data_IF_029842702076
#
_entry.id   IF_029842702076
#
_cell.length_a   1.000
_cell.length_b   1.000
_cell.length_c   1.000
_cell.angle_alpha   90.00
_cell.angle_beta   90.00
_cell.angle_gamma   90.00
#
_symmetry.space_group_name_H-M   'P 1'
#
loop_
_entity.id
_entity.type
_entity.pdbx_description
1 polymer ?
2 non-polymer ?
3 water ?
#
# COMPACT_ATOMS: atom_id res chain seq x y z
N UNK A 10 1.53 6.98 4.36
CA UNK A 10 0.51 6.14 4.97
C UNK A 10 -0.78 6.13 4.14
N UNK A 11 -0.95 5.14 3.22
CA UNK A 11 -2.12 5.11 2.32
C UNK A 11 -2.86 3.78 2.10
N UNK A 12 -4.13 3.92 1.62
CA UNK A 12 -5.03 2.84 1.23
C UNK A 12 -4.90 2.64 -0.28
N UNK A 13 -4.58 1.39 -0.67
CA UNK A 13 -4.34 0.92 -2.04
C UNK A 13 -5.52 0.08 -2.58
N UNK A 14 -5.56 -0.27 -3.91
CA UNK A 14 -6.71 -1.06 -4.44
C UNK A 14 -7.03 -2.37 -3.69
N UNK A 15 -8.33 -2.57 -3.37
CA UNK A 15 -8.86 -3.69 -2.60
C UNK A 15 -9.57 -4.81 -3.39
N UNK A 16 -9.99 -4.53 -4.63
CA UNK A 16 -10.70 -5.47 -5.52
C UNK A 16 -9.84 -6.68 -5.94
N UNK A 17 -10.44 -7.86 -6.32
CA UNK A 17 -9.62 -9.01 -6.73
C UNK A 17 -8.88 -8.80 -8.06
N UNK A 18 -7.60 -9.16 -8.09
CA UNK A 18 -6.73 -9.04 -9.24
C UNK A 18 -5.97 -10.35 -9.50
N UNK A 19 -5.46 -10.50 -10.75
CA UNK A 19 -4.68 -11.64 -11.21
C UNK A 19 -3.68 -11.23 -12.29
N UNK A 20 -2.44 -11.73 -12.17
CA UNK A 20 -1.35 -11.51 -13.12
C UNK A 20 -0.49 -12.79 -13.25
N UNK A 21 0.19 -13.01 -14.41
CA UNK A 21 1.01 -14.24 -14.56
C UNK A 21 2.11 -14.44 -13.51
N UNK A 22 2.95 -13.42 -13.25
CA UNK A 22 4.02 -13.56 -12.25
C UNK A 22 4.11 -12.50 -11.13
N UNK A 23 4.25 -11.21 -11.49
CA UNK A 23 4.38 -10.14 -10.50
C UNK A 23 3.74 -8.82 -10.92
N UNK A 24 3.10 -8.13 -9.96
CA UNK A 24 2.43 -6.86 -10.21
C UNK A 24 3.09 -5.65 -9.54
N UNK A 25 3.05 -4.49 -10.21
CA UNK A 25 3.55 -3.22 -9.71
C UNK A 25 2.41 -2.17 -9.68
N UNK A 26 2.22 -1.54 -8.52
CA UNK A 26 1.26 -0.47 -8.27
C UNK A 26 1.95 0.77 -7.71
N UNK A 27 1.88 1.92 -8.41
CA UNK A 27 2.52 3.18 -7.97
C UNK A 27 1.54 4.18 -7.33
N UNK A 28 2.09 5.12 -6.53
CA UNK A 28 1.35 6.12 -5.77
C UNK A 28 2.08 7.44 -5.79
N UNK A 29 1.36 8.54 -6.06
CA UNK A 29 1.99 9.85 -6.05
C UNK A 29 1.09 10.90 -5.46
N UNK A 30 1.42 11.37 -4.22
CA UNK A 30 0.69 12.48 -3.57
C UNK A 30 1.15 13.74 -4.27
N UNK A 31 0.20 14.59 -4.70
CA UNK A 31 0.51 15.81 -5.46
C UNK A 31 0.70 17.03 -4.56
N UNK A 32 1.41 18.04 -5.09
CA UNK A 32 1.61 19.30 -4.39
C UNK A 32 1.11 20.39 -5.29
N UNK A 33 0.56 21.43 -4.67
CA UNK A 33 0.05 22.56 -5.42
C UNK A 33 -1.46 22.66 -5.46
N UNK A 34 -2.15 21.62 -4.94
CA UNK A 34 -3.60 21.65 -4.92
C UNK A 34 -4.17 20.74 -3.88
N UNK A 35 -5.47 20.91 -3.64
CA UNK A 35 -6.28 20.10 -2.73
C UNK A 35 -7.61 19.72 -3.40
N UNK A 36 -8.20 18.65 -2.91
CA UNK A 36 -9.56 18.27 -3.24
C UNK A 36 -10.38 18.55 -1.97
N UNK A 37 -11.54 19.21 -2.08
CA UNK A 37 -12.45 19.38 -0.96
C UNK A 37 -13.69 18.50 -1.26
N UNK A 39 -17.39 16.38 0.89
CA UNK A 39 -18.13 16.28 2.15
C UNK A 39 -17.38 15.35 3.10
N UNK A 40 -17.53 15.57 4.41
CA UNK A 40 -16.87 14.71 5.42
C UNK A 40 -17.35 13.27 5.26
N UNK A 41 -16.46 12.31 5.54
CA UNK A 41 -16.76 10.87 5.47
C UNK A 41 -17.07 10.36 4.07
N UNK A 42 -16.58 11.08 3.01
CA UNK A 42 -16.71 10.71 1.60
C UNK A 42 -15.75 9.56 1.37
N UNK A 43 -16.02 8.71 0.36
CA UNK A 43 -15.10 7.63 -0.04
C UNK A 43 -13.80 8.28 -0.57
N UNK A 44 -12.68 7.56 -0.49
CA UNK A 44 -11.36 8.07 -0.90
C UNK A 44 -11.29 8.43 -2.36
N UNK A 45 -11.86 7.58 -3.23
CA UNK A 45 -11.89 7.72 -4.68
C UNK A 45 -12.99 8.70 -5.18
N UNK A 46 -12.59 9.74 -5.93
CA UNK A 46 -13.52 10.69 -6.53
C UNK A 46 -13.55 10.58 -8.06
N UNK A 47 -12.61 9.83 -8.61
CA UNK A 47 -12.53 9.60 -10.04
C UNK A 47 -11.37 8.72 -10.43
N UNK A 48 -11.25 8.42 -11.73
CA UNK A 48 -10.13 7.64 -12.27
C UNK A 48 -9.78 8.10 -13.69
N UNK A 49 -8.62 7.66 -14.19
CA UNK A 49 -8.19 7.97 -15.55
C UNK A 49 -8.01 6.65 -16.30
N UNK A 50 -8.55 6.58 -17.52
CA UNK A 50 -8.42 5.41 -18.35
C UNK A 50 -7.84 5.78 -19.70
N UNK A 51 -7.37 4.79 -20.46
CA UNK A 51 -6.88 5.02 -21.81
C UNK A 51 -8.15 5.11 -22.67
N UNK A 52 -8.05 5.66 -23.88
CA UNK A 52 -9.19 5.76 -24.81
C UNK A 52 -9.74 4.37 -25.16
N UNK A 53 -8.89 3.36 -25.08
CA UNK A 53 -9.20 1.95 -25.37
C UNK A 53 -9.97 1.26 -24.24
N UNK A 54 -10.07 1.90 -23.07
CA UNK A 54 -10.83 1.39 -21.93
C UNK A 54 -10.03 0.89 -20.73
N UNK A 55 -8.70 0.77 -20.87
CA UNK A 55 -7.82 0.30 -19.79
C UNK A 55 -7.77 1.33 -18.65
N UNK A 56 -8.15 0.93 -17.42
CA UNK A 56 -8.11 1.78 -16.22
C UNK A 56 -6.65 1.94 -15.80
N UNK A 57 -6.17 3.20 -15.69
CA UNK A 57 -4.75 3.49 -15.40
C UNK A 57 -4.45 3.80 -13.93
N UNK A 58 -5.18 4.75 -13.36
CA UNK A 58 -4.98 5.13 -11.97
C UNK A 58 -6.24 5.77 -11.39
N UNK A 60 -7.95 8.75 -8.76
CA UNK A 60 -7.80 10.07 -8.14
C UNK A 60 -8.42 9.90 -6.76
N UNK A 61 -7.61 10.09 -5.71
CA UNK A 61 -8.07 9.91 -4.34
C UNK A 61 -7.73 11.08 -3.42
N UNK A 62 -8.46 11.19 -2.31
CA UNK A 62 -8.11 12.17 -1.29
C UNK A 62 -7.04 11.47 -0.42
N UNK A 63 -6.06 12.21 0.07
CA UNK A 63 -4.99 11.63 0.87
C UNK A 63 -4.97 12.18 2.31
N UNK A 65 -5.77 14.81 5.24
CA UNK A 65 -6.76 15.82 5.62
C UNK A 65 -6.01 17.14 5.94
N UNK A 66 -6.41 18.23 5.29
CA UNK A 66 -5.74 19.51 5.45
C UNK A 66 -6.55 20.51 6.26
N UNK A 67 -7.63 20.03 6.87
CA UNK A 67 -8.54 20.82 7.66
C UNK A 67 -9.87 20.98 6.96
N UNK A 68 -10.82 21.65 7.63
CA UNK A 68 -12.15 21.88 7.08
C UNK A 68 -12.11 22.83 5.87
N UNK A 69 -13.05 22.66 4.94
CA UNK A 69 -13.12 23.50 3.75
C UNK A 69 -13.96 24.75 3.99
N UNK A 70 -13.42 25.89 3.63
CA UNK A 70 -14.13 27.16 3.74
C UNK A 70 -14.19 27.75 2.34
N UNK A 71 -15.38 27.70 1.77
CA UNK A 71 -15.62 28.22 0.43
C UNK A 71 -15.25 29.70 0.38
N UNK A 72 -14.35 30.16 -0.50
CA UNK A 72 -14.03 31.59 -0.53
C UNK A 72 -15.28 32.45 -0.75
N UNK A 73 -15.49 33.49 0.08
CA UNK A 73 -16.72 34.31 -0.04
C UNK A 73 -17.01 34.84 -1.45
N UNK A 74 -15.96 35.17 -2.21
CA UNK A 74 -16.06 35.68 -3.57
C UNK A 74 -16.42 34.61 -4.60
N UNK A 75 -16.61 33.36 -4.15
CA UNK A 75 -17.00 32.23 -4.98
C UNK A 75 -18.26 31.56 -4.43
N UNK A 76 -19.07 32.32 -3.66
CA UNK A 76 -20.38 31.90 -3.13
C UNK A 76 -21.24 31.57 -4.35
N UNK A 77 -21.87 30.41 -4.33
CA UNK A 77 -22.62 29.92 -5.48
C UNK A 77 -24.00 29.36 -5.16
N UNK A 78 -24.43 29.51 -3.92
CA UNK A 78 -25.71 28.99 -3.48
C UNK A 78 -25.63 27.58 -2.93
N UNK A 79 -24.48 26.89 -3.10
CA UNK A 79 -24.28 25.51 -2.65
C UNK A 79 -23.86 25.39 -1.19
N UNK A 80 -24.16 24.22 -0.60
CA UNK A 80 -23.90 23.87 0.80
C UNK A 80 -22.44 24.13 1.31
N UNK A 81 -21.51 23.21 1.00
CA UNK A 81 -20.09 23.16 1.44
C UNK A 81 -19.97 23.03 2.96
N UNK A 82 -21.08 22.54 3.57
CA UNK A 82 -21.23 22.34 5.00
C UNK A 82 -20.60 21.04 5.44
N UNK A 83 -19.59 21.17 6.28
CA UNK A 83 -18.83 20.06 6.83
C UNK A 83 -17.90 19.40 5.82
N UNK A 84 -17.58 20.12 4.76
CA UNK A 84 -16.63 19.67 3.77
C UNK A 84 -15.23 19.78 4.34
N UNK A 85 -14.39 18.79 4.04
CA UNK A 85 -13.00 18.72 4.46
C UNK A 85 -12.12 18.92 3.23
N UNK A 86 -10.91 19.50 3.40
CA UNK A 86 -9.94 19.62 2.31
C UNK A 86 -8.91 18.50 2.51
N UNK A 87 -8.38 17.95 1.41
CA UNK A 87 -7.38 16.89 1.46
C UNK A 87 -6.38 17.09 0.37
N UNK A 88 -5.19 16.49 0.50
CA UNK A 88 -4.20 16.46 -0.58
C UNK A 88 -4.74 15.39 -1.55
N UNK A 89 -4.28 15.43 -2.81
CA UNK A 89 -4.67 14.49 -3.84
C UNK A 89 -3.57 13.47 -4.05
N UNK A 90 -3.95 12.23 -4.14
CA UNK A 90 -3.00 11.17 -4.42
C UNK A 90 -3.46 10.42 -5.66
N UNK A 91 -2.54 10.14 -6.58
CA UNK A 91 -2.77 9.35 -7.80
C UNK A 91 -2.30 7.91 -7.51
N UNK A 92 -3.25 6.95 -7.51
CA UNK A 92 -3.01 5.54 -7.18
C UNK A 92 -3.25 4.65 -8.41
N UNK A 93 -2.18 4.11 -8.99
CA UNK A 93 -2.29 3.30 -10.18
C UNK A 93 -3.01 1.96 -9.99
N UNK A 94 -3.63 1.46 -11.06
CA UNK A 94 -4.23 0.14 -11.02
C UNK A 94 -3.05 -0.75 -11.38
N UNK A 95 -2.75 -1.80 -10.56
CA UNK A 95 -1.57 -2.64 -10.83
C UNK A 95 -1.49 -3.23 -12.22
N UNK A 96 -0.27 -3.40 -12.71
CA UNK A 96 0.02 -4.01 -14.00
C UNK A 96 1.19 -4.95 -13.83
N UNK A 97 1.48 -5.76 -14.86
CA UNK A 97 2.62 -6.67 -14.84
C UNK A 97 3.89 -5.81 -14.85
N UNK A 99 6.81 -6.42 -16.10
CA UNK A 99 7.48 -6.62 -17.39
C UNK A 99 6.71 -5.93 -18.54
N UNK A 100 5.52 -5.41 -18.24
CA UNK A 100 4.67 -4.74 -19.22
C UNK A 100 5.10 -3.28 -19.38
N UNK A 101 6.12 -3.05 -20.22
CA UNK A 101 6.67 -1.72 -20.49
C UNK A 101 5.58 -0.72 -20.97
N UNK A 102 4.70 -1.16 -21.89
CA UNK A 102 3.62 -0.37 -22.45
C UNK A 102 2.63 0.14 -21.40
N UNK A 103 2.21 -0.74 -20.46
CA UNK A 103 1.27 -0.41 -19.40
C UNK A 103 1.92 0.49 -18.34
N UNK A 104 3.22 0.28 -18.08
CA UNK A 104 3.99 1.04 -17.10
C UNK A 104 4.17 2.45 -17.63
N UNK A 105 4.54 2.57 -18.91
CA UNK A 105 4.77 3.85 -19.57
C UNK A 105 3.50 4.70 -19.73
N UNK A 106 2.38 4.06 -20.11
CA UNK A 106 1.07 4.70 -20.28
C UNK A 106 0.58 5.28 -18.95
N UNK A 107 0.86 4.60 -17.81
CA UNK A 107 0.46 5.06 -16.50
C UNK A 107 1.18 6.37 -16.19
N UNK A 108 2.51 6.37 -16.38
CA UNK A 108 3.39 7.51 -16.17
C UNK A 108 2.96 8.74 -16.98
N UNK A 109 2.75 8.53 -18.29
CA UNK A 109 2.36 9.57 -19.25
C UNK A 109 0.99 10.16 -18.94
N UNK A 110 0.06 9.30 -18.46
CA UNK A 110 -1.30 9.66 -18.06
C UNK A 110 -1.26 10.54 -16.81
N UNK A 112 1.42 12.39 -15.89
CA UNK A 112 2.04 13.66 -16.31
C UNK A 112 1.06 14.55 -17.04
N UNK A 113 0.18 13.94 -17.86
CA UNK A 113 -0.88 14.65 -18.58
C UNK A 113 -1.89 15.21 -17.58
N UNK A 114 -2.30 14.42 -16.56
CA UNK A 114 -3.27 14.91 -15.58
C UNK A 114 -2.75 16.10 -14.80
N UNK A 115 -1.43 16.11 -14.47
CA UNK A 115 -0.83 17.27 -13.79
C UNK A 115 -1.02 18.54 -14.66
N UNK A 116 -0.85 18.38 -15.97
CA UNK A 116 -1.02 19.40 -17.03
C UNK A 116 -2.46 19.89 -17.02
N UNK A 117 -3.43 18.95 -17.00
CA UNK A 117 -4.85 19.23 -16.93
C UNK A 117 -5.21 19.94 -15.60
N UNK A 118 -4.61 19.53 -14.47
CA UNK A 118 -4.81 20.19 -13.17
C UNK A 118 -4.30 21.64 -13.20
N UNK A 119 -3.13 21.87 -13.86
CA UNK A 119 -2.54 23.20 -14.00
C UNK A 119 -3.53 24.16 -14.66
N UNK A 120 -4.21 23.75 -15.76
CA UNK A 120 -5.20 24.57 -16.44
C UNK A 120 -6.46 24.72 -15.58
N UNK A 121 -6.91 23.60 -14.95
CA UNK A 121 -8.10 23.56 -14.09
C UNK A 121 -8.02 24.59 -12.96
N UNK A 122 -6.92 24.65 -12.23
CA UNK A 122 -6.80 25.64 -11.12
C UNK A 122 -6.62 27.09 -11.62
N UNK A 123 -6.30 27.23 -12.90
CA UNK A 123 -6.12 28.53 -13.52
C UNK A 123 -7.45 29.08 -14.01
N UNK A 124 -8.27 28.25 -14.68
CA UNK A 124 -9.55 28.73 -15.18
C UNK A 124 -10.79 28.26 -14.41
N UNK A 125 -10.69 27.15 -13.65
CA UNK A 125 -11.83 26.58 -12.94
C UNK A 125 -11.53 26.34 -11.45
N UNK A 126 -10.83 27.28 -10.79
CA UNK A 126 -10.46 27.10 -9.38
C UNK A 126 -11.70 26.94 -8.50
N UNK A 127 -11.72 25.96 -7.57
CA UNK A 127 -12.85 25.64 -6.65
C UNK A 127 -14.08 25.02 -7.34
N UNK A 128 -13.83 24.43 -8.51
CA UNK A 128 -14.83 23.73 -9.33
C UNK A 128 -14.47 22.25 -9.34
N UNK A 129 -15.46 21.33 -9.52
CA UNK A 129 -15.06 19.91 -9.60
C UNK A 129 -14.38 19.65 -10.94
N UNK A 130 -13.60 18.56 -11.07
CA UNK A 130 -13.06 18.15 -12.37
C UNK A 130 -14.22 17.62 -13.22
N UNK A 131 -14.15 17.81 -14.54
CA UNK A 131 -15.16 17.27 -15.44
C UNK A 131 -14.63 16.02 -16.12
N UNK A 132 -15.53 15.04 -16.43
CA UNK A 132 -15.10 13.87 -17.20
C UNK A 132 -14.75 14.30 -18.62
N UNK A 133 -13.47 14.45 -18.94
CA UNK A 133 -13.02 14.89 -20.26
C UNK A 133 -12.06 13.89 -20.90
N UNK A 134 -11.73 14.14 -22.16
CA UNK A 134 -10.76 13.37 -22.90
C UNK A 134 -9.60 14.29 -23.16
N UNK A 135 -8.38 13.76 -23.16
CA UNK A 135 -7.16 14.52 -23.41
C UNK A 135 -7.18 15.03 -24.86
N UNK A 136 -6.50 16.17 -25.11
CA UNK A 136 -6.43 16.82 -26.42
C UNK A 136 -5.99 15.87 -27.52
N UNK A 137 -5.03 14.97 -27.21
CA UNK A 137 -4.53 13.96 -28.15
C UNK A 137 -5.43 12.71 -28.25
N UNK A 138 -6.43 12.60 -27.37
CA UNK A 138 -7.35 11.47 -27.32
C UNK A 138 -6.88 10.26 -26.54
N UNK A 139 -5.59 10.21 -26.11
CA UNK A 139 -5.04 9.07 -25.36
C UNK A 139 -5.72 8.76 -24.03
N UNK A 140 -5.97 9.79 -23.20
CA UNK A 140 -6.52 9.63 -21.85
C UNK A 140 -7.89 10.21 -21.64
N UNK A 141 -8.69 9.55 -20.78
CA UNK A 141 -10.05 9.95 -20.46
C UNK A 141 -10.23 10.00 -18.93
N UNK A 142 -10.82 11.09 -18.40
CA UNK A 142 -11.12 11.22 -16.99
C UNK A 142 -12.55 10.73 -16.75
N UNK A 143 -12.75 9.87 -15.76
CA UNK A 143 -14.06 9.43 -15.32
C UNK A 143 -14.27 9.93 -13.90
N UNK A 144 -15.40 10.58 -13.65
CA UNK A 144 -15.70 11.12 -12.34
C UNK A 144 -16.68 10.20 -11.66
N UNK A 145 -16.23 9.62 -10.57
CA UNK A 145 -16.89 8.64 -9.72
C UNK A 145 -17.74 9.33 -8.65
N UNK A 146 -17.30 10.51 -8.21
CA UNK A 146 -18.00 11.33 -7.22
C UNK A 146 -17.93 12.80 -7.64
N UNK A 147 -19.05 13.34 -8.12
CA UNK A 147 -19.17 14.73 -8.56
C UNK A 147 -19.21 15.71 -7.38
N UNK A 148 -19.48 15.20 -6.18
CA UNK A 148 -19.52 16.01 -4.97
C UNK A 148 -18.08 16.29 -4.41
N UNK A 149 -17.31 17.06 -5.18
CA UNK A 149 -15.93 17.45 -4.84
C UNK A 149 -15.61 18.75 -5.55
N UNK A 150 -14.54 19.44 -5.14
CA UNK A 150 -13.97 20.61 -5.81
C UNK A 150 -12.46 20.49 -5.75
N UNK A 151 -11.78 21.03 -6.76
CA UNK A 151 -10.33 21.11 -6.88
C UNK A 151 -9.96 22.58 -6.73
N UNK A 152 -9.02 22.85 -5.83
CA UNK A 152 -8.56 24.22 -5.56
C UNK A 152 -7.04 24.25 -5.44
N UNK A 153 -6.41 25.32 -5.96
CA UNK A 153 -4.96 25.59 -5.85
C UNK A 153 -4.52 25.74 -4.42
N UNK A 154 -3.26 25.38 -4.16
CA UNK A 154 -2.60 25.45 -2.86
C UNK A 154 -3.37 24.71 -1.81
N UNK A 155 -3.80 25.44 -0.79
CA UNK A 155 -4.53 24.93 0.36
C UNK A 155 -6.06 25.08 0.27
N UNK A 156 -6.54 25.68 -0.82
CA UNK A 156 -7.95 25.87 -1.07
C UNK A 156 -8.61 26.93 -0.21
N UNK A 157 -7.82 27.91 0.30
CA UNK A 157 -8.34 28.98 1.16
C UNK A 157 -8.72 30.19 0.32
N UNK A 158 -7.80 30.61 -0.57
CA UNK A 158 -7.99 31.73 -1.48
C UNK A 158 -8.81 31.34 -2.71
N UNK A 159 -9.55 32.31 -3.26
CA UNK A 159 -10.35 32.17 -4.48
C UNK A 159 -9.42 32.00 -5.67
N UNK A 160 -8.24 32.66 -5.64
CA UNK A 160 -7.26 32.60 -6.72
C UNK A 160 -6.06 31.74 -6.38
N UNK A 161 -5.40 31.25 -7.42
CA UNK A 161 -4.19 30.44 -7.33
C UNK A 161 -3.01 31.36 -7.28
N UNK A 162 -1.84 30.79 -6.94
CA UNK A 162 -0.56 31.50 -7.00
C UNK A 162 0.14 31.15 -8.36
N UNK A 163 -0.66 30.77 -9.36
CA UNK A 163 -0.21 30.37 -10.69
C UNK A 163 0.59 29.07 -10.72
N UNK A 164 0.32 28.17 -9.78
CA UNK A 164 1.02 26.89 -9.64
C UNK A 164 1.04 26.00 -10.87
N UNK A 165 2.22 25.40 -11.12
CA UNK A 165 2.36 24.36 -12.13
C UNK A 165 2.24 23.10 -11.28
N UNK A 166 1.26 22.25 -11.62
CA UNK A 166 1.05 21.04 -10.88
C UNK A 166 2.05 20.02 -11.33
N UNK A 167 2.71 19.40 -10.37
CA UNK A 167 3.75 18.44 -10.65
C UNK A 167 3.58 17.15 -9.84
N UNK A 169 4.94 15.17 -7.28
CA UNK A 169 5.81 15.45 -6.13
C UNK A 169 6.75 14.25 -5.86
N UNK A 170 8.08 14.43 -5.87
CA UNK A 170 8.98 13.27 -5.59
C UNK A 170 8.88 12.74 -4.16
N UNK A 171 8.62 13.60 -3.17
CA UNK A 171 8.47 13.16 -1.78
C UNK A 171 7.13 12.40 -1.60
N UNK A 172 6.20 12.62 -2.51
CA UNK A 172 4.90 11.95 -2.51
C UNK A 172 4.87 10.58 -3.16
N UNK A 173 6.03 9.94 -3.40
CA UNK A 173 6.09 8.64 -4.09
C UNK A 173 6.27 7.37 -3.26
N UNK A 174 5.48 6.35 -3.62
CA UNK A 174 5.43 5.01 -3.02
C UNK A 174 5.15 3.99 -4.13
N UNK A 175 5.55 2.73 -3.92
CA UNK A 175 5.35 1.64 -4.87
C UNK A 175 4.83 0.44 -4.12
N UNK A 176 4.01 -0.39 -4.77
CA UNK A 176 3.45 -1.61 -4.21
C UNK A 176 3.72 -2.77 -5.16
N UNK A 177 4.43 -3.79 -4.66
CA UNK A 177 4.83 -4.95 -5.46
C UNK A 177 4.11 -6.20 -4.98
N UNK A 178 3.51 -6.91 -5.92
CA UNK A 178 2.79 -8.14 -5.71
C UNK A 178 3.55 -9.31 -6.33
N UNK A 179 3.84 -10.35 -5.52
CA UNK A 179 4.59 -11.53 -5.95
C UNK A 179 3.90 -12.78 -5.40
N UNK A 180 4.12 -13.95 -6.06
CA UNK A 180 3.59 -15.24 -5.58
C UNK A 180 4.25 -15.53 -4.25
N UNK A 181 3.43 -15.91 -3.24
CA UNK A 181 3.82 -16.21 -1.86
C UNK A 181 4.87 -17.31 -1.79
N UNK A 182 4.78 -18.31 -2.72
CA UNK A 182 5.68 -19.46 -2.85
C UNK A 182 7.09 -19.06 -3.25
N UNK A 183 7.21 -17.90 -3.88
CA UNK A 183 8.49 -17.38 -4.36
C UNK A 183 9.32 -16.68 -3.30
N UNK A 184 8.66 -16.16 -2.21
CA UNK A 184 9.38 -15.42 -1.15
C UNK A 184 10.38 -16.28 -0.39
N UNK A 185 11.67 -16.04 -0.66
CA UNK A 185 12.77 -16.79 -0.08
C UNK A 185 13.50 -17.66 -1.09
N UNK A 186 13.00 -17.75 -2.35
CA UNK A 186 13.61 -18.53 -3.44
C UNK A 186 14.66 -17.71 -4.23
N UNK A 187 14.66 -16.37 -4.06
CA UNK A 187 15.58 -15.44 -4.76
C UNK A 187 15.53 -15.62 -6.31
N UNK A 188 14.45 -16.25 -6.82
CA UNK A 188 14.29 -16.61 -8.23
C UNK A 188 14.32 -15.44 -9.23
N UNK A 189 13.62 -14.34 -8.90
CA UNK A 189 13.53 -13.18 -9.80
C UNK A 189 14.16 -11.94 -9.18
N UNK A 190 14.60 -10.94 -10.00
CA UNK A 190 15.17 -9.69 -9.41
C UNK A 190 14.28 -8.99 -8.38
N UNK A 191 12.95 -9.05 -8.56
CA UNK A 191 11.96 -8.44 -7.66
C UNK A 191 11.90 -9.23 -6.36
N UNK A 192 12.01 -10.56 -6.44
CA UNK A 192 12.03 -11.43 -5.23
C UNK A 192 13.27 -11.12 -4.39
N UNK A 193 14.40 -10.89 -5.07
CA UNK A 193 15.68 -10.51 -4.46
C UNK A 193 15.58 -9.13 -3.82
N UNK A 194 14.89 -8.17 -4.50
CA UNK A 194 14.68 -6.82 -3.97
C UNK A 194 13.87 -6.86 -2.67
N UNK A 195 12.79 -7.65 -2.64
CA UNK A 195 11.96 -7.86 -1.46
C UNK A 195 12.69 -8.59 -0.35
N UNK A 196 13.55 -9.57 -0.71
CA UNK A 196 14.33 -10.35 0.26
C UNK A 196 15.43 -9.53 0.95
N UNK A 197 15.78 -8.35 0.38
CA UNK A 197 16.76 -7.44 0.93
C UNK A 197 16.17 -6.59 2.09
N UNK A 198 14.85 -6.74 2.36
CA UNK A 198 14.16 -6.03 3.44
C UNK A 198 14.95 -6.20 4.75
N UNK A 199 15.18 -5.12 5.53
CA UNK A 199 16.01 -5.26 6.75
C UNK A 199 15.43 -6.18 7.83
N UNK A 200 14.10 -6.41 7.81
CA UNK A 200 13.43 -7.28 8.75
C UNK A 200 13.46 -8.74 8.33
N UNK A 201 13.71 -9.03 7.03
CA UNK A 201 13.72 -10.40 6.52
C UNK A 201 15.00 -11.13 6.84
N UNK A 202 14.88 -12.27 7.52
CA UNK A 202 16.02 -13.12 7.91
C UNK A 202 16.01 -14.46 7.17
N UNK A 203 16.77 -14.53 6.07
CA UNK A 203 16.90 -15.72 5.22
C UNK A 203 17.48 -16.93 6.00
N UNK A 204 18.43 -16.69 6.92
CA UNK A 204 19.06 -17.72 7.78
C UNK A 204 18.04 -18.60 8.52
N UNK A 205 16.77 -18.13 8.64
CA UNK A 205 15.71 -18.90 9.29
C UNK A 205 15.26 -20.10 8.41
N UNK A 206 15.58 -20.05 7.08
CA UNK A 206 15.33 -21.14 6.13
C UNK A 206 16.19 -22.33 6.56
N UNK A 207 17.54 -22.16 6.61
CA UNK A 207 18.45 -23.24 7.06
C UNK A 207 18.21 -23.62 8.51
N UNK A 208 17.79 -22.65 9.36
CA UNK A 208 17.44 -22.88 10.75
C UNK A 208 16.30 -23.89 10.86
N UNK A 209 15.23 -23.71 10.06
CA UNK A 209 14.06 -24.59 10.01
C UNK A 209 14.40 -26.02 9.58
N UNK A 210 15.35 -26.17 8.64
CA UNK A 210 15.78 -27.47 8.13
C UNK A 210 16.35 -28.33 9.26
N UNK A 211 17.21 -27.73 10.12
CA UNK A 211 17.83 -28.34 11.31
C UNK A 211 16.75 -28.76 12.31
N UNK A 212 15.67 -27.96 12.46
CA UNK A 212 14.57 -28.20 13.39
C UNK A 212 13.65 -29.33 12.97
N UNK A 213 13.54 -29.57 11.64
CA UNK A 213 12.57 -30.50 11.05
C UNK A 213 13.15 -31.72 10.33
N UNK A 214 14.39 -32.15 10.65
CA UNK A 214 15.05 -33.30 10.03
C UNK A 214 14.31 -34.63 10.14
N UNK A 215 13.68 -34.91 11.30
CA UNK A 215 12.93 -36.16 11.56
C UNK A 215 11.47 -36.07 11.12
N UNK A 216 11.08 -34.93 10.54
CA UNK A 216 9.73 -34.67 10.05
C UNK A 216 9.63 -34.91 8.55
N UNK A 217 8.71 -35.80 8.15
CA UNK A 217 8.44 -36.11 6.75
C UNK A 217 7.44 -35.08 6.23
N UNK A 218 7.96 -33.91 5.79
CA UNK A 218 7.12 -32.81 5.28
C UNK A 218 6.78 -33.02 3.80
N UNK A 219 5.56 -32.58 3.41
CA UNK A 219 5.08 -32.64 2.02
C UNK A 219 5.97 -31.81 1.09
N UNK A 220 6.30 -30.56 1.50
CA UNK A 220 7.20 -29.67 0.76
C UNK A 220 8.10 -28.92 1.75
N UNK A 221 9.26 -29.52 2.05
CA UNK A 221 10.28 -29.01 2.97
C UNK A 221 10.78 -27.59 2.63
N UNK A 222 11.14 -27.35 1.35
CA UNK A 222 11.66 -26.06 0.85
C UNK A 222 10.60 -24.96 0.93
N UNK A 223 9.35 -25.28 0.59
CA UNK A 223 8.24 -24.34 0.67
C UNK A 223 7.96 -23.97 2.13
N UNK A 224 7.89 -25.00 3.03
CA UNK A 224 7.67 -24.85 4.48
C UNK A 224 8.75 -23.99 5.11
N UNK A 225 10.01 -24.16 4.67
CA UNK A 225 11.16 -23.37 5.14
C UNK A 225 11.02 -21.87 4.72
N UNK A 226 10.56 -21.65 3.47
CA UNK A 226 10.33 -20.33 2.90
C UNK A 226 9.25 -19.58 3.69
N UNK A 227 8.12 -20.29 4.00
CA UNK A 227 6.98 -19.74 4.73
C UNK A 227 7.39 -19.44 6.17
N UNK A 228 8.06 -20.41 6.85
CA UNK A 228 8.55 -20.24 8.20
C UNK A 228 9.48 -19.02 8.30
N UNK A 229 10.41 -18.83 7.34
CA UNK A 229 11.33 -17.69 7.37
C UNK A 229 10.58 -16.34 7.23
N UNK A 230 9.58 -16.27 6.30
CA UNK A 230 8.76 -15.11 6.00
C UNK A 230 7.90 -14.72 7.20
N UNK A 231 7.08 -15.67 7.75
CA UNK A 231 6.23 -15.42 8.91
C UNK A 231 7.08 -15.05 10.13
N UNK A 232 8.10 -15.88 10.47
CA UNK A 232 8.98 -15.62 11.59
C UNK A 232 9.59 -14.24 11.49
N UNK A 233 10.18 -13.88 10.34
CA UNK A 233 10.75 -12.55 10.16
C UNK A 233 9.70 -11.43 10.45
N UNK A 234 8.40 -11.63 10.04
CA UNK A 234 7.30 -10.70 10.27
C UNK A 234 6.96 -10.63 11.75
N UNK A 235 6.69 -11.79 12.39
CA UNK A 235 6.38 -11.89 13.82
C UNK A 235 7.47 -11.26 14.66
N UNK A 236 8.75 -11.55 14.34
CA UNK A 236 9.89 -10.98 15.06
C UNK A 236 9.97 -9.46 14.89
N UNK A 237 9.77 -8.95 13.65
CA UNK A 237 9.80 -7.50 13.41
C UNK A 237 8.68 -6.75 14.12
N UNK A 238 7.48 -7.37 14.24
CA UNK A 238 6.39 -6.72 14.95
C UNK A 238 6.67 -6.59 16.42
N UNK A 239 7.29 -7.64 17.00
CA UNK A 239 7.70 -7.67 18.40
C UNK A 239 8.75 -6.58 18.66
N UNK A 240 9.74 -6.48 17.74
CA UNK A 240 10.80 -5.48 17.77
C UNK A 240 10.18 -4.08 17.75
N UNK A 241 9.21 -3.85 16.82
CA UNK A 241 8.52 -2.57 16.70
C UNK A 241 7.62 -2.26 17.88
N UNK A 242 6.90 -3.26 18.45
CA UNK A 242 6.05 -3.06 19.62
C UNK A 242 6.86 -2.59 20.83
N UNK A 243 8.11 -3.10 20.97
CA UNK A 243 9.02 -2.73 22.04
C UNK A 243 9.68 -1.37 21.78
N UNK A 244 10.07 -1.11 20.53
CA UNK A 244 10.75 0.14 20.16
C UNK A 244 9.82 1.37 20.25
N UNK A 245 8.54 1.19 19.87
CA UNK A 245 7.52 2.24 19.83
C UNK A 245 6.44 2.20 20.93
N UNK A 246 6.42 1.17 21.76
CA UNK A 246 5.42 1.06 22.82
C UNK A 246 4.04 0.83 22.25
N UNK A 247 3.92 -0.13 21.32
CA UNK A 247 2.68 -0.47 20.64
C UNK A 247 1.92 -1.53 21.41
N UNK A 248 0.61 -1.34 21.59
CA UNK A 248 -0.30 -2.31 22.23
C UNK A 248 -0.68 -3.33 21.15
N UNK A 249 -0.30 -4.60 21.36
CA UNK A 249 -0.63 -5.74 20.48
C UNK A 249 -1.50 -6.64 21.32
N UNK A 250 -2.79 -6.80 20.95
CA UNK A 250 -3.77 -7.62 21.68
C UNK A 250 -3.81 -7.25 23.15
N UNK A 251 -3.47 -8.22 24.04
CA UNK A 251 -3.42 -8.00 25.49
C UNK A 251 -1.99 -7.64 26.02
N UNK A 252 -1.04 -7.30 25.12
CA UNK A 252 0.30 -6.91 25.57
C UNK A 252 0.31 -5.43 25.79
N UNK A 253 0.71 -5.07 27.00
CA UNK A 253 0.80 -3.72 27.51
C UNK A 253 2.28 -3.34 27.55
N UNK A 254 2.78 -2.41 26.68
CA UNK A 254 4.21 -2.03 26.74
C UNK A 254 4.64 -1.49 28.10
N UNK A 256 3.80 -2.48 30.94
CA UNK A 256 4.07 -3.60 31.85
C UNK A 256 5.57 -3.96 31.83
N UNK A 257 6.25 -3.62 30.72
CA UNK A 257 7.68 -3.85 30.49
C UNK A 257 8.45 -2.53 30.50
N UNK A 258 7.88 -1.49 31.18
CA UNK A 258 8.45 -0.14 31.37
C UNK A 258 8.72 0.56 30.04
N UNK A 259 7.83 0.34 29.06
CA UNK A 259 7.98 0.95 27.75
C UNK A 259 6.93 2.02 27.57
N UNK A 260 7.37 3.25 27.36
CA UNK A 260 6.50 4.38 27.16
C UNK A 260 5.80 4.29 25.79
N UNK A 261 4.45 4.24 25.73
CA UNK A 261 3.77 4.25 24.43
C UNK A 261 4.20 5.48 23.65
N UNK A 262 4.76 5.29 22.45
CA UNK A 262 5.31 6.40 21.66
C UNK A 262 4.87 6.38 20.20
N UNK A 263 3.71 5.76 19.90
CA UNK A 263 3.12 5.67 18.56
C UNK A 263 1.63 5.28 18.67
N UNK A 264 0.82 5.67 17.65
CA UNK A 264 -0.61 5.34 17.58
C UNK A 264 -0.80 4.03 16.81
N UNK A 265 -0.44 2.92 17.46
CA UNK A 265 -0.62 1.58 16.91
C UNK A 265 0.25 1.21 15.74
N UNK A 266 0.00 -0.01 15.18
CA UNK A 266 0.74 -0.58 14.05
C UNK A 266 0.59 0.22 12.76
N UNK A 267 -0.51 1.01 12.68
CA UNK A 267 -0.84 1.83 11.51
C UNK A 267 -0.17 3.19 11.44
N UNK A 268 0.46 3.64 12.54
CA UNK A 268 1.12 4.95 12.62
C UNK A 268 2.22 5.10 11.55
N UNK A 269 2.23 6.21 10.75
CA UNK A 269 3.24 6.35 9.66
C UNK A 269 4.70 6.05 9.99
N UNK A 270 5.15 6.38 11.21
CA UNK A 270 6.55 6.14 11.58
C UNK A 270 6.86 4.66 11.84
N UNK A 271 5.85 3.87 12.24
CA UNK A 271 5.94 2.43 12.43
C UNK A 271 6.07 1.79 11.03
N UNK A 272 5.14 2.15 10.10
CA UNK A 272 5.07 1.73 8.72
C UNK A 272 6.40 2.01 8.03
N UNK A 273 6.98 3.23 8.19
CA UNK A 273 8.28 3.55 7.61
C UNK A 273 9.42 2.74 8.20
N UNK A 274 9.27 2.21 9.45
CA UNK A 274 10.34 1.42 10.08
C UNK A 274 10.49 0.06 9.40
N UNK A 275 9.42 -0.42 8.74
CA UNK A 275 9.47 -1.66 7.96
C UNK A 275 10.26 -1.48 6.65
N UNK A 276 10.23 -0.25 6.08
CA UNK A 276 10.84 0.15 4.81
C UNK A 276 10.10 -0.50 3.64
N UNK A 277 10.03 -1.84 3.62
CA UNK A 277 9.33 -2.71 2.67
C UNK A 277 8.21 -3.28 3.54
N UNK A 278 7.03 -2.69 3.43
CA UNK A 278 5.91 -3.01 4.28
C UNK A 278 5.01 -4.15 3.79
N UNK A 279 4.97 -5.33 4.47
CA UNK A 279 4.02 -6.38 4.07
C UNK A 279 2.59 -5.80 4.10
N UNK A 280 1.83 -6.00 3.00
CA UNK A 280 0.50 -5.46 2.80
C UNK A 280 -0.57 -6.54 2.75
N UNK A 281 -0.17 -7.83 2.83
CA UNK A 281 -1.12 -8.96 2.81
C UNK A 281 -1.20 -9.56 4.20
N UNK A 282 -2.40 -9.98 4.61
CA UNK A 282 -2.64 -10.62 5.90
C UNK A 282 -1.68 -11.83 6.05
N UNK A 283 -0.77 -11.84 7.05
CA UNK A 283 0.18 -12.97 7.18
C UNK A 283 -0.43 -14.37 7.26
N UNK A 284 -1.61 -14.54 7.91
CA UNK A 284 -2.30 -15.85 8.07
C UNK A 284 -2.72 -16.53 6.74
N UNK A 285 -2.76 -15.74 5.64
CA UNK A 285 -3.13 -16.24 4.31
C UNK A 285 -2.11 -17.24 3.77
N UNK A 286 -0.80 -16.98 3.96
CA UNK A 286 0.30 -17.81 3.46
C UNK A 286 0.24 -19.28 3.85
N UNK A 287 -0.36 -19.57 5.01
CA UNK A 287 -0.57 -20.93 5.53
C UNK A 287 -1.36 -21.83 4.52
N UNK A 288 -2.24 -21.20 3.71
CA UNK A 288 -3.06 -21.85 2.69
C UNK A 288 -2.23 -22.46 1.56
N UNK A 289 -1.05 -21.89 1.23
CA UNK A 289 -0.16 -22.39 0.16
C UNK A 289 0.54 -23.71 0.54
N UNK A 290 0.40 -24.14 1.82
CA UNK A 290 0.97 -25.37 2.37
C UNK A 290 -0.15 -26.35 2.68
N UNK A 291 0.19 -27.66 2.77
CA UNK A 291 -0.72 -28.73 3.17
C UNK A 291 -1.02 -28.57 4.67
N UNK A 292 -2.25 -28.95 5.11
CA UNK A 292 -2.68 -28.87 6.52
C UNK A 292 -1.56 -29.29 7.50
N UNK A 293 -0.85 -30.39 7.20
CA UNK A 293 0.24 -30.91 8.01
C UNK A 293 1.46 -29.98 8.02
N UNK A 294 1.94 -29.54 6.84
CA UNK A 294 3.09 -28.63 6.70
C UNK A 294 2.85 -27.31 7.43
N UNK A 295 1.61 -26.78 7.33
CA UNK A 295 1.20 -25.53 7.97
C UNK A 295 1.29 -25.66 9.49
N UNK A 296 0.78 -26.80 10.05
CA UNK A 296 0.83 -27.10 11.48
C UNK A 296 2.27 -27.12 11.98
N UNK A 297 3.16 -27.81 11.23
CA UNK A 297 4.60 -27.93 11.52
C UNK A 297 5.29 -26.56 11.58
N UNK A 298 4.96 -25.65 10.61
CA UNK A 298 5.49 -24.29 10.53
C UNK A 298 5.01 -23.48 11.73
N UNK A 300 3.83 -24.48 14.67
CA UNK A 300 4.33 -25.08 15.92
C UNK A 300 5.74 -24.59 16.23
N UNK A 301 6.56 -24.39 15.20
CA UNK A 301 7.94 -23.93 15.33
C UNK A 301 8.17 -22.42 15.51
N UNK A 302 7.16 -21.56 15.18
CA UNK A 302 7.28 -20.11 15.29
C UNK A 302 7.39 -19.59 16.74
N UNK A 303 6.46 -19.96 17.65
CA UNK A 303 6.50 -19.49 19.04
C UNK A 303 7.87 -19.49 19.73
N UNK A 304 8.66 -20.60 19.72
CA UNK A 304 10.00 -20.56 20.34
C UNK A 304 10.95 -19.51 19.77
N UNK A 305 10.78 -19.15 18.49
CA UNK A 305 11.62 -18.11 17.87
C UNK A 305 11.38 -16.75 18.54
N UNK A 306 10.12 -16.49 18.94
CA UNK A 306 9.71 -15.27 19.63
C UNK A 306 10.14 -15.39 21.10
N UNK A 307 9.78 -16.51 21.75
CA UNK A 307 10.08 -16.79 23.17
C UNK A 307 11.56 -16.76 23.55
N UNK A 308 12.46 -17.02 22.62
CA UNK A 308 13.90 -16.97 22.91
C UNK A 308 14.41 -15.54 22.81
N UNK A 309 13.62 -14.65 22.18
CA UNK A 309 14.01 -13.25 21.93
C UNK A 309 13.21 -12.22 22.71
N UNK A 310 11.93 -12.55 23.00
CA UNK A 310 10.92 -11.71 23.65
C UNK A 310 10.22 -12.42 24.79
N UNK A 311 9.64 -11.63 25.71
CA UNK A 311 8.89 -12.06 26.90
C UNK A 311 7.75 -12.97 26.51
N UNK A 312 7.31 -13.83 27.44
CA UNK A 312 6.20 -14.74 27.20
C UNK A 312 4.98 -13.97 26.77
N UNK A 313 4.64 -12.88 27.48
CA UNK A 313 3.47 -12.06 27.13
C UNK A 313 3.53 -11.48 25.72
N UNK A 314 4.66 -10.80 25.35
CA UNK A 314 4.81 -10.22 24.01
C UNK A 314 4.73 -11.31 22.95
N UNK A 315 5.45 -12.45 23.16
CA UNK A 315 5.51 -13.60 22.25
C UNK A 315 4.14 -14.22 21.99
N UNK A 316 3.41 -14.60 23.05
CA UNK A 316 2.07 -15.19 22.96
C UNK A 316 1.09 -14.21 22.25
N UNK A 317 1.15 -12.92 22.61
CA UNK A 317 0.28 -11.91 22.01
C UNK A 317 0.55 -11.65 20.54
N UNK A 318 1.83 -11.50 20.13
CA UNK A 318 2.21 -11.32 18.71
C UNK A 318 1.79 -12.55 17.91
N UNK A 319 2.06 -13.76 18.47
CA UNK A 319 1.71 -15.03 17.85
C UNK A 319 0.19 -15.20 17.67
N UNK A 320 -0.62 -14.93 18.72
CA UNK A 320 -2.08 -15.05 18.65
C UNK A 320 -2.67 -14.02 17.68
N UNK A 321 -2.20 -12.77 17.75
CA UNK A 321 -2.65 -11.69 16.86
C UNK A 321 -2.64 -12.12 15.38
N UNK A 322 -1.50 -12.65 14.89
CA UNK A 322 -1.32 -13.09 13.51
C UNK A 322 -1.99 -14.39 13.15
N UNK A 323 -2.06 -15.35 14.11
CA UNK A 323 -2.73 -16.64 13.96
C UNK A 323 -4.23 -16.41 13.73
N UNK A 324 -4.83 -15.44 14.45
CA UNK A 324 -6.24 -15.05 14.36
C UNK A 324 -6.53 -14.09 13.19
N UNK A 325 -5.54 -13.88 12.33
CA UNK A 325 -5.67 -13.07 11.12
C UNK A 325 -5.43 -11.58 11.23
N UNK A 326 -4.64 -11.16 12.22
CA UNK A 326 -4.28 -9.76 12.38
C UNK A 326 -3.43 -9.25 11.24
N UNK A 327 -3.54 -7.96 10.93
CA UNK A 327 -2.81 -7.33 9.83
C UNK A 327 -1.59 -6.55 10.34
N UNK A 328 -0.57 -6.42 9.47
CA UNK A 328 0.67 -5.70 9.79
C UNK A 328 0.39 -4.18 9.92
N UNK A 329 -0.45 -3.60 9.03
CA UNK A 329 -0.76 -2.16 9.04
C UNK A 329 -2.11 -1.85 8.40
N UNK A 330 -3.17 -2.30 9.05
CA UNK A 330 -4.53 -2.05 8.58
C UNK A 330 -4.96 -2.90 7.40
N UNK A 331 -6.12 -2.57 6.79
CA UNK A 331 -6.68 -3.35 5.67
C UNK A 331 -5.71 -3.88 4.63
N UNK A 332 -5.57 -5.20 4.64
CA UNK A 332 -4.69 -5.91 3.72
C UNK A 332 -5.28 -6.14 2.35
N UNK A 333 -4.38 -6.40 1.40
CA UNK A 333 -4.69 -6.77 0.02
C UNK A 333 -4.60 -8.30 0.06
N UNK A 334 -5.74 -8.91 0.37
CA UNK A 334 -5.87 -10.34 0.63
C UNK A 334 -6.58 -11.19 -0.44
N UNK A 335 -6.98 -10.56 -1.57
CA UNK A 335 -7.71 -11.24 -2.65
C UNK A 335 -6.94 -11.26 -3.99
N UNK A 336 -5.63 -10.95 -3.95
CA UNK A 336 -4.76 -10.92 -5.13
C UNK A 336 -4.18 -12.32 -5.39
N UNK A 337 -4.12 -12.70 -6.68
CA UNK A 337 -3.62 -14.00 -7.13
C UNK A 337 -2.63 -13.89 -8.28
N UNK A 338 -1.77 -14.90 -8.42
CA UNK A 338 -0.75 -14.96 -9.46
C UNK A 338 -0.73 -16.37 -10.13
N UNK A 339 -0.10 -16.49 -11.30
CA UNK A 339 0.03 -17.74 -12.03
C UNK A 339 -1.11 -18.08 -12.98
N UNK A 340 -1.54 -19.35 -12.95
CA UNK A 340 -2.61 -19.88 -13.81
C UNK A 340 -3.95 -19.24 -13.47
N UNK A 341 -4.65 -18.74 -14.49
CA UNK A 341 -5.95 -18.09 -14.34
C UNK A 341 -7.01 -19.04 -13.76
N UNK A 342 -6.90 -20.36 -14.08
CA UNK A 342 -7.85 -21.37 -13.62
C UNK A 342 -7.46 -22.06 -12.32
N UNK A 343 -6.16 -22.03 -11.97
CA UNK A 343 -5.62 -22.58 -10.72
C UNK A 343 -4.65 -21.53 -10.09
N UNK A 344 -5.17 -20.38 -9.60
CA UNK A 344 -4.29 -19.32 -9.08
C UNK A 344 -3.60 -19.56 -7.74
N UNK A 345 -2.36 -19.06 -7.65
CA UNK A 345 -1.50 -19.12 -6.47
C UNK A 345 -1.67 -17.81 -5.72
N UNK A 346 -1.65 -17.85 -4.38
CA UNK A 346 -1.77 -16.67 -3.53
C UNK A 346 -0.67 -15.67 -3.84
N UNK A 347 -1.05 -14.39 -3.93
CA UNK A 347 -0.09 -13.32 -4.13
C UNK A 347 -0.03 -12.54 -2.82
N UNK A 348 1.16 -12.07 -2.48
CA UNK A 348 1.47 -11.30 -1.27
C UNK A 348 2.07 -9.97 -1.72
N UNK A 349 1.59 -8.87 -1.12
CA UNK A 349 1.97 -7.51 -1.49
C UNK A 349 2.87 -6.76 -0.50
N UNK A 350 3.72 -5.90 -1.04
CA UNK A 350 4.65 -5.13 -0.26
C UNK A 350 4.65 -3.69 -0.69
N UNK A 351 4.55 -2.78 0.29
CA UNK A 351 4.61 -1.35 0.05
C UNK A 351 6.01 -0.83 0.35
N UNK A 352 6.64 -0.26 -0.67
CA UNK A 352 7.92 0.40 -0.50
C UNK A 352 7.58 1.83 0.02
N UNK A 353 7.92 2.11 1.29
CA UNK A 353 7.64 3.39 1.94
C UNK A 353 8.37 4.53 1.25
N UNK A 354 9.56 4.22 0.72
CA UNK A 354 10.42 5.08 -0.09
C UNK A 354 10.69 4.24 -1.35
N UNK A 355 10.79 4.89 -2.51
CA UNK A 355 11.02 4.15 -3.74
C UNK A 355 12.51 3.99 -3.94
N UNK A 356 13.04 2.73 -3.99
CA UNK A 356 14.48 2.54 -4.22
C UNK A 356 14.82 2.77 -5.69
N UNK A 357 16.13 2.96 -5.98
CA UNK A 357 16.65 3.19 -7.34
C UNK A 357 16.19 2.13 -8.36
N UNK A 358 15.98 0.88 -7.91
CA UNK A 358 15.53 -0.24 -8.75
C UNK A 358 14.09 -0.04 -9.25
N UNK A 359 13.26 0.69 -8.49
CA UNK A 359 11.88 0.92 -8.86
C UNK A 359 11.59 2.33 -9.43
N UNK A 360 12.59 3.24 -9.42
CA UNK A 360 12.46 4.62 -9.92
C UNK A 360 11.87 4.77 -11.35
N UNK A 361 12.31 3.91 -12.29
CA UNK A 361 11.84 3.87 -13.68
C UNK A 361 10.33 3.59 -13.81
N UNK A 362 9.67 3.07 -12.73
CA UNK A 362 8.22 2.82 -12.70
C UNK A 362 7.40 4.08 -12.33
N UNK A 363 8.08 5.17 -11.91
CA UNK A 363 7.42 6.39 -11.47
C UNK A 363 7.50 7.50 -12.51
N UNK A 364 6.44 8.36 -12.59
CA UNK A 364 6.49 9.49 -13.52
C UNK A 364 7.49 10.52 -13.02
N UNK A 365 8.33 11.01 -13.95
CA UNK A 365 9.34 12.01 -13.61
C UNK A 365 9.06 13.33 -14.35
N UNK A 366 8.76 14.40 -13.56
CA UNK A 366 8.48 15.74 -14.07
C UNK A 366 9.73 16.46 -14.59
#
# INVERSE_FOLDING_TARGET
NAQPNLGRSTKATPDFPTHFPKSSIGIENELAGLVVAXPANSAQKFGYVKSAQGDALFXLTKDXNQGSYQRPPSLQDGKNYQNWQTHTVELVSYPCEXDDKAAVETRKQAXLWLATHFTTHIDQSNHQPLAPIQSEDGRFVIEITNAKHVIAAGNGISAESQGQTITXTPSGQQATVGVAAKGFGTSATPELRLLESAPWYQKSLKSQFASLTSAENLDDKELAANVFAYLTSIYLKTAELAKKFGIYINEWDPXSEQITPNANGLTDPKVKNAWEILPRTKPSKIVEILSKSDAKAVXKHIKPQLQSRYSESLSKNVFQYFQDGGEVAGHGINNATVGDKHSPELAILFEFRTVPNELQSYLPKTESTTKSEVKLLDQFDPXKRKTVIQQVESLV
#
